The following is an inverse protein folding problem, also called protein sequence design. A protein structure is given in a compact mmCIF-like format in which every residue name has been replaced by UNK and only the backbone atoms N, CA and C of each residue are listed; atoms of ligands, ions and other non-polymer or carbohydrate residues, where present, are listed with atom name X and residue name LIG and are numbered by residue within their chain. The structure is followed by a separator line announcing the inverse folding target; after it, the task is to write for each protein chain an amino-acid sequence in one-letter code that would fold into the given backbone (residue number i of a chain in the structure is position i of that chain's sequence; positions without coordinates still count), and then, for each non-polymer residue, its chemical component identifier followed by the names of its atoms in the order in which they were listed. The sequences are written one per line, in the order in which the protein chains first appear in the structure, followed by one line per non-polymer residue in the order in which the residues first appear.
data_IF_891847931996
#
_entry.id   IF_891847931996
#
_cell.length_a   1.000
_cell.length_b   1.000
_cell.length_c   1.000
_cell.angle_alpha   90.00
_cell.angle_beta   90.00
_cell.angle_gamma   90.00
#
_symmetry.space_group_name_H-M   'P 1'
#
loop_
_entity.id
_entity.type
_entity.pdbx_description
1 polymer ?
#
# COMPACT_ATOMS: atom_id res chain seq x y z
N UNK A 1 10.79 -72.18 8.85
CA UNK A 1 11.14 -72.35 9.92
C UNK A 1 9.71 -72.27 10.40
N UNK A 2 9.78 -73.12 12.00
CA UNK A 2 8.52 -73.66 12.23
C UNK A 2 7.18 -72.41 12.59
N UNK A 3 6.22 -72.87 11.36
CA UNK A 3 5.18 -71.20 11.68
C UNK A 3 4.25 -71.41 12.96
N UNK A 4 4.37 -72.41 13.37
CA UNK A 4 2.73 -73.10 14.21
C UNK A 4 3.40 -73.01 15.84
N UNK A 5 4.77 -72.90 16.21
CA UNK A 5 5.28 -72.73 17.93
C UNK A 5 4.25 -71.35 18.60
N UNK A 6 3.07 -71.30 19.60
CA UNK A 6 3.21 -69.99 19.62
C UNK A 6 3.72 -69.08 20.73
N UNK A 7 4.65 -69.43 21.28
CA UNK A 7 5.48 -68.56 22.03
C UNK A 7 6.32 -67.98 20.19
N UNK A 8 6.86 -68.17 19.69
CA UNK A 8 7.44 -67.77 18.25
C UNK A 8 6.30 -66.69 17.75
N UNK A 9 5.25 -67.22 17.42
CA UNK A 9 4.11 -66.15 16.94
C UNK A 9 3.83 -64.92 17.85
N UNK A 10 3.89 -65.28 19.57
CA UNK A 10 3.61 -64.21 20.40
C UNK A 10 4.50 -63.17 20.11
N UNK A 11 5.78 -63.45 20.14
CA UNK A 11 7.39 -62.69 19.94
C UNK A 11 7.38 -61.98 18.58
N UNK A 12 7.08 -62.61 17.57
CA UNK A 12 6.82 -61.73 16.94
C UNK A 12 5.95 -60.87 16.80
N UNK A 13 4.83 -60.83 17.08
CA UNK A 13 3.86 -60.11 17.30
C UNK A 13 4.02 -58.94 18.23
N UNK A 14 4.69 -58.90 18.97
CA UNK A 14 5.25 -57.87 20.12
C UNK A 14 6.33 -57.65 19.41
N UNK A 15 7.54 -58.15 18.81
CA UNK A 15 8.84 -57.70 17.77
C UNK A 15 7.69 -56.47 16.82
N UNK A 16 6.83 -56.73 16.22
CA UNK A 16 6.19 -56.30 14.97
C UNK A 16 5.34 -54.71 15.91
N UNK A 17 4.68 -54.84 16.31
CA UNK A 17 4.41 -53.79 17.58
C UNK A 17 5.16 -52.73 18.20
N UNK A 18 6.39 -53.32 18.65
CA UNK A 18 7.17 -52.58 18.66
C UNK A 18 8.26 -51.49 17.68
N UNK A 19 8.39 -52.35 16.82
CA UNK A 19 9.13 -51.82 15.31
C UNK A 19 8.26 -50.77 15.04
N UNK A 20 6.62 -51.13 14.93
CA UNK A 20 6.01 -50.10 14.90
C UNK A 20 5.33 -48.84 15.40
N UNK A 21 5.84 -49.05 16.50
CA UNK A 21 5.88 -47.65 17.80
C UNK A 21 6.91 -47.26 17.44
N UNK A 22 8.47 -47.68 17.77
CA UNK A 22 9.37 -47.24 17.22
C UNK A 22 9.49 -46.38 15.55
N UNK A 23 9.02 -46.92 14.80
CA UNK A 23 8.82 -46.32 13.45
C UNK A 23 7.64 -44.60 13.88
N UNK A 24 6.56 -44.67 14.12
CA UNK A 24 5.82 -43.58 14.53
C UNK A 24 6.47 -42.77 15.36
N UNK A 25 7.56 -43.22 16.32
CA UNK A 25 8.17 -41.97 17.17
C UNK A 25 9.38 -41.36 16.30
N UNK A 26 10.03 -42.42 15.55
CA UNK A 26 10.85 -41.59 14.44
C UNK A 26 9.96 -41.00 13.60
N UNK A 27 9.74 -41.24 13.02
CA UNK A 27 8.45 -40.32 11.79
C UNK A 27 8.03 -38.83 12.93
N UNK A 28 7.33 -39.13 13.77
CA UNK A 28 7.03 -38.04 14.53
C UNK A 28 7.91 -36.91 14.79
N UNK A 29 9.20 -37.78 15.31
CA UNK A 29 10.81 -36.49 15.31
C UNK A 29 10.79 -35.77 14.06
N UNK A 30 10.49 -36.04 12.86
CA UNK A 30 10.93 -35.56 11.42
C UNK A 30 9.62 -34.53 11.58
N UNK A 31 8.58 -34.85 12.07
CA UNK A 31 7.43 -33.66 12.27
C UNK A 31 7.99 -32.64 13.05
N UNK A 32 8.97 -32.37 13.70
CA UNK A 32 9.50 -31.36 14.97
C UNK A 32 10.11 -30.65 13.85
N UNK A 33 10.72 -29.51 15.03
CA UNK A 33 12.10 -28.65 14.88
C UNK A 33 13.57 -29.44 15.03
N UNK A 34 14.00 -30.27 14.28
CA UNK A 34 14.64 -30.78 14.10
C UNK A 34 15.94 -30.53 13.23
N UNK A 35 17.53 -30.75 14.10
CA UNK A 35 18.44 -30.04 13.00
C UNK A 35 18.70 -31.28 12.49
N UNK A 36 20.15 -30.57 11.54
CA UNK A 36 20.55 -32.04 10.32
C UNK A 36 20.92 -33.13 11.01
N UNK A 37 21.99 -32.95 11.87
CA UNK A 37 22.26 -34.04 12.71
C UNK A 37 21.65 -35.37 13.72
N UNK A 38 20.39 -34.71 14.19
CA UNK A 38 19.24 -35.29 14.45
C UNK A 38 18.37 -35.96 13.54
N UNK A 39 18.46 -35.37 12.26
CA UNK A 39 17.76 -36.12 10.91
C UNK A 39 18.77 -36.95 10.58
N UNK A 40 20.16 -37.17 10.28
CA UNK A 40 20.81 -37.48 10.15
C UNK A 40 20.71 -39.12 10.64
N UNK A 41 20.63 -38.86 11.84
CA UNK A 41 20.54 -40.38 12.78
C UNK A 41 19.44 -40.75 12.99
N UNK A 42 17.99 -40.12 12.78
CA UNK A 42 16.66 -40.93 12.55
C UNK A 42 16.55 -41.30 11.59
N UNK A 43 16.96 -40.68 10.46
CA UNK A 43 16.71 -41.61 8.84
C UNK A 43 17.69 -42.91 8.58
N UNK A 44 18.95 -42.90 9.28
CA UNK A 44 19.99 -43.49 9.78
C UNK A 44 18.97 -45.06 10.43
N UNK A 45 18.25 -45.06 11.49
CA UNK A 45 18.00 -45.70 12.55
C UNK A 45 16.17 -46.24 11.03
N UNK A 46 15.88 -45.09 10.43
CA UNK A 46 14.54 -45.56 9.56
C UNK A 46 15.23 -46.54 8.63
N UNK A 47 17.03 -45.99 7.96
CA UNK A 47 17.43 -47.39 7.08
C UNK A 47 18.01 -48.47 7.40
N UNK A 48 18.22 -48.74 8.62
CA UNK A 48 18.11 -50.09 9.49
C UNK A 48 17.00 -50.86 9.90
N UNK A 49 15.95 -50.10 9.85
CA UNK A 49 14.55 -51.07 10.15
C UNK A 49 14.10 -51.39 8.81
N UNK A 50 14.68 -50.95 7.31
CA UNK A 50 13.98 -51.68 6.61
C UNK A 50 12.72 -51.25 5.61
N UNK A 51 12.01 -50.64 6.37
CA UNK A 51 10.69 -50.46 6.13
C UNK A 51 10.20 -49.94 4.56
N UNK A 52 11.40 -49.21 4.40
CA UNK A 52 10.96 -47.59 2.95
C UNK A 52 12.27 -48.74 2.22
N UNK A 53 11.87 -48.54 1.03
CA UNK A 53 12.71 -47.78 -0.36
C UNK A 53 13.40 -46.89 0.39
N UNK A 54 14.76 -46.38 -0.45
CA UNK A 54 15.25 -45.06 -0.83
C UNK A 54 14.22 -44.21 -1.37
N UNK A 55 13.28 -44.28 -1.90
CA UNK A 55 12.59 -43.71 -2.70
C UNK A 55 11.38 -43.48 -1.67
N UNK A 56 11.05 -44.23 -1.08
CA UNK A 56 9.96 -44.12 0.13
C UNK A 56 10.16 -43.27 1.08
N UNK A 57 11.55 -43.24 1.51
CA UNK A 57 12.47 -42.64 2.99
C UNK A 57 12.17 -41.29 2.46
N UNK A 58 12.79 -40.74 0.72
CA UNK A 58 12.58 -39.74 0.53
C UNK A 58 11.51 -38.92 0.58
N UNK A 59 10.41 -39.72 -0.05
CA UNK A 59 8.83 -39.01 0.15
C UNK A 59 8.78 -38.77 1.43
N UNK A 60 9.16 -39.75 2.28
CA UNK A 60 8.11 -39.34 4.03
C UNK A 60 9.11 -38.65 4.93
N UNK A 61 10.17 -38.67 4.40
CA UNK A 61 11.23 -37.24 5.29
C UNK A 61 9.94 -35.56 4.64
N UNK A 62 10.24 -36.12 3.02
CA UNK A 62 9.59 -34.43 2.84
C UNK A 62 7.96 -34.38 3.30
N UNK A 63 7.26 -35.60 3.28
CA UNK A 63 5.82 -34.86 4.00
C UNK A 63 6.05 -35.04 5.33
N UNK A 64 6.94 -35.73 6.26
CA UNK A 64 7.31 -35.23 7.53
C UNK A 64 7.31 -33.67 7.95
N UNK A 65 8.28 -33.31 6.88
CA UNK A 65 8.57 -31.82 6.88
C UNK A 65 7.11 -30.96 6.52
N UNK A 66 6.49 -30.99 5.81
CA UNK A 66 5.51 -30.81 5.25
C UNK A 66 4.29 -30.75 6.43
N UNK A 67 4.12 -31.97 7.07
CA UNK A 67 3.38 -31.44 7.71
C UNK A 67 3.56 -30.83 9.22
N UNK A 68 5.29 -31.00 9.36
CA UNK A 68 5.75 -30.12 10.36
C UNK A 68 4.97 -28.41 9.61
N UNK A 69 5.79 -28.20 9.41
CA UNK A 69 5.13 -26.34 8.05
C UNK A 69 3.84 -26.23 8.45
N UNK A 70 3.15 -27.37 8.06
CA UNK A 70 1.36 -27.10 7.75
C UNK A 70 1.19 -27.07 9.32
N UNK A 71 2.12 -27.77 10.55
CA UNK A 71 1.50 -27.29 11.80
C UNK A 71 1.70 -25.56 11.90
N UNK A 72 3.28 -25.65 12.06
CA UNK A 72 3.38 -23.97 12.28
C UNK A 72 2.14 -23.07 11.97
N UNK A 73 2.19 -23.52 10.45
CA UNK A 73 0.43 -22.24 9.53
C UNK A 73 -0.74 -22.67 10.45
N UNK A 74 -0.73 -23.73 10.97
CA UNK A 74 -2.29 -23.75 11.48
C UNK A 74 -2.57 -23.28 12.97
N UNK A 75 -1.00 -22.90 13.55
CA UNK A 75 -1.16 -21.97 15.07
C UNK A 75 -1.65 -20.55 14.42
N UNK A 76 -1.25 -20.22 13.10
CA UNK A 76 -1.45 -18.52 13.02
C UNK A 76 -2.60 -18.09 13.19
N UNK A 77 -2.93 -16.90 13.50
CA UNK A 77 -4.48 -16.41 13.59
C UNK A 77 -4.74 -15.74 11.83
N UNK A 78 -5.63 -16.81 11.50
CA UNK A 78 -6.28 -16.69 10.20
C UNK A 78 -7.82 -15.28 10.09
N UNK A 79 -7.76 -14.78 10.98
CA UNK A 79 -9.06 -13.70 11.12
C UNK A 79 -7.89 -12.10 11.23
N UNK A 80 -6.90 -12.04 11.02
CA UNK A 80 -6.19 -10.84 10.53
C UNK A 80 -5.38 -11.34 9.14
N UNK A 81 -5.47 -11.31 8.35
CA UNK A 81 -5.13 -11.54 7.05
C UNK A 81 -3.66 -10.73 6.58
N UNK A 82 -3.09 -9.87 7.56
CA UNK A 82 -1.99 -9.17 7.68
C UNK A 82 -1.10 -9.67 8.06
N UNK A 83 -1.34 -10.36 9.68
CA UNK A 83 -0.50 -11.10 10.65
C UNK A 83 -0.50 -12.43 10.40
N UNK A 84 -1.26 -12.79 9.57
CA UNK A 84 -1.22 -14.25 9.15
C UNK A 84 -0.49 -14.09 7.51
N UNK A 85 -0.73 -13.47 6.65
CA UNK A 85 0.66 -13.42 6.15
C UNK A 85 1.71 -13.41 6.05
N UNK A 86 2.23 -12.38 7.00
CA UNK A 86 3.45 -12.08 7.56
C UNK A 86 4.10 -13.33 8.34
N UNK A 87 3.02 -13.88 9.32
CA UNK A 87 4.04 -15.22 9.76
C UNK A 87 3.86 -16.29 8.92
N UNK A 88 3.17 -16.49 7.50
CA UNK A 88 3.39 -16.94 6.49
C UNK A 88 4.73 -17.14 5.79
N UNK A 89 4.98 -15.95 5.75
CA UNK A 89 6.48 -15.72 5.00
C UNK A 89 7.57 -16.01 5.64
N UNK A 90 7.23 -14.91 7.20
CA UNK A 90 8.60 -15.34 7.89
C UNK A 90 8.93 -17.25 7.86
N UNK A 91 7.63 -17.90 8.43
CA UNK A 91 7.76 -19.43 8.35
C UNK A 91 7.96 -19.89 7.26
N UNK A 92 8.11 -19.59 5.96
CA UNK A 92 8.35 -20.04 4.59
C UNK A 92 10.21 -19.83 4.93
N UNK A 93 10.48 -18.60 4.89
CA UNK A 93 11.53 -18.00 4.90
C UNK A 93 12.61 -18.32 5.57
N UNK A 94 12.21 -18.76 7.18
CA UNK A 94 12.93 -19.46 7.88
C UNK A 94 13.37 -21.43 7.77
N UNK A 95 12.69 -22.02 7.12
CA UNK A 95 12.28 -23.35 6.74
C UNK A 95 12.34 -23.67 6.09
N UNK A 96 11.60 -23.00 4.66
CA UNK A 96 11.84 -23.90 3.51
C UNK A 96 13.63 -24.19 3.02
N UNK A 97 14.46 -23.17 3.27
CA UNK A 97 15.65 -23.56 2.84
C UNK A 97 16.35 -24.34 3.91
N UNK A 98 16.09 -24.28 5.11
CA UNK A 98 16.39 -25.77 6.04
C UNK A 98 15.81 -26.93 5.55
N UNK A 99 14.97 -27.57 5.21
CA UNK A 99 13.99 -28.67 4.51
C UNK A 99 15.35 -29.07 2.99
N UNK A 100 15.32 -28.27 2.48
CA UNK A 100 15.93 -28.69 1.09
C UNK A 100 17.39 -28.57 1.43
N UNK A 101 18.05 -28.09 2.45
CA UNK A 101 19.60 -28.24 2.61
C UNK A 101 19.82 -29.80 3.70
N UNK A 102 18.57 -30.09 4.72
CA UNK A 102 18.43 -31.39 4.79
C UNK A 102 18.27 -31.82 3.79
N UNK A 103 17.61 -32.22 3.09
CA UNK A 103 17.04 -33.33 2.27
C UNK A 103 18.17 -33.55 1.50
N UNK A 104 19.57 -32.08 0.80
CA UNK A 104 20.56 -32.42 -0.06
C UNK A 104 21.45 -33.22 0.51
N UNK A 105 21.99 -33.06 2.13
CA UNK A 105 22.55 -33.58 3.32
C UNK A 105 22.02 -34.99 3.37
N UNK A 106 20.85 -35.44 2.94
CA UNK A 106 20.36 -36.80 3.61
C UNK A 106 20.64 -37.69 2.38
N UNK A 107 20.32 -37.20 1.33
CA UNK A 107 20.11 -37.93 -0.06
C UNK A 107 21.08 -37.77 -0.96
N UNK A 108 22.24 -36.65 -1.03
CA UNK A 108 22.90 -36.27 -2.26
C UNK A 108 24.17 -37.19 -2.44
N UNK A 109 24.53 -38.51 -0.98
CA UNK A 109 25.42 -39.37 -0.92
C UNK A 109 25.45 -40.54 -1.79
N UNK A 110 24.12 -40.96 -2.72
CA UNK A 110 24.37 -41.97 -3.65
C UNK A 110 24.89 -42.05 -4.62
N UNK A 111 26.44 -42.37 -4.11
CA UNK A 111 27.43 -42.12 -5.28
C UNK A 111 27.52 -43.72 -5.58
N UNK A 112 26.33 -44.34 -6.02
CA UNK A 112 26.33 -45.75 -6.26
C UNK A 112 26.82 -45.51 -8.03
N UNK A 113 26.78 -44.41 -8.42
CA UNK A 113 26.85 -44.39 -10.29
C UNK A 113 25.38 -44.87 -10.91
N UNK A 114 24.74 -45.50 -10.63
CA UNK A 114 23.33 -45.95 -10.88
C UNK A 114 22.09 -45.01 -11.19
N UNK A 115 21.18 -45.19 -12.28
CA UNK A 115 20.30 -44.37 -12.63
C UNK A 115 19.30 -44.47 -11.25
N UNK A 116 18.94 -44.84 -10.31
CA UNK A 116 18.41 -44.60 -8.98
C UNK A 116 18.98 -43.74 -7.77
N UNK A 117 20.19 -43.14 -8.63
CA UNK A 117 20.26 -41.87 -7.36
C UNK A 117 19.85 -40.27 -8.25
N UNK A 118 18.90 -40.58 -9.21
CA UNK A 118 17.97 -39.85 -9.62
C UNK A 118 17.20 -39.74 -8.54
N UNK A 119 16.57 -38.13 -7.99
CA UNK A 119 15.88 -38.35 -7.02
C UNK A 119 14.23 -38.14 -8.14
N UNK A 120 14.61 -38.19 -9.49
CA UNK A 120 13.06 -37.88 -10.11
C UNK A 120 12.89 -36.69 -10.00
N UNK A 121 13.15 -35.76 -9.44
CA UNK A 121 12.99 -34.73 -9.40
C UNK A 121 11.91 -34.04 -8.52
N UNK A 122 11.87 -35.07 -7.52
CA UNK A 122 10.84 -35.40 -6.19
C UNK A 122 11.63 -33.68 -5.06
N UNK A 123 12.45 -33.70 -4.37
CA UNK A 123 12.51 -32.45 -3.95
C UNK A 123 12.43 -31.15 -5.17
N UNK A 124 12.64 -31.32 -6.14
CA UNK A 124 11.76 -29.85 -7.00
C UNK A 124 10.81 -30.02 -7.08
N UNK A 125 10.11 -30.88 -7.78
CA UNK A 125 8.43 -31.47 -7.56
C UNK A 125 7.85 -30.37 -6.21
N UNK A 126 8.01 -31.08 -4.82
CA UNK A 126 8.06 -30.79 -3.67
C UNK A 126 8.23 -29.08 -3.43
N UNK A 127 9.16 -28.93 -3.26
CA UNK A 127 9.66 -27.29 -3.59
C UNK A 127 8.83 -26.42 -4.60
N UNK A 128 8.66 -26.79 -5.33
CA UNK A 128 7.21 -26.05 -5.98
C UNK A 128 6.07 -26.13 -5.76
N UNK A 129 5.85 -27.31 -5.31
CA UNK A 129 4.29 -27.22 -4.76
C UNK A 129 4.29 -26.62 -3.32
N UNK A 130 5.41 -26.21 -2.65
CA UNK A 130 4.86 -24.85 -1.11
C UNK A 130 5.06 -23.98 -2.05
N UNK A 131 6.09 -23.24 -3.27
CA UNK A 131 6.22 -21.86 -3.46
C UNK A 131 4.21 -21.78 -4.27
N UNK A 132 4.15 -22.51 -4.76
CA UNK A 132 2.71 -22.27 -5.63
C UNK A 132 1.63 -22.52 -4.42
N UNK A 133 1.73 -22.98 -3.43
CA UNK A 133 0.90 -23.15 -2.40
C UNK A 133 0.96 -21.71 -1.75
N UNK A 134 1.89 -21.43 -1.49
CA UNK A 134 2.31 -19.91 -1.06
C UNK A 134 1.64 -18.49 -1.92
N UNK A 135 2.03 -18.60 -3.17
CA UNK A 135 1.56 -17.56 -4.03
C UNK A 135 -0.29 -17.51 -4.23
N UNK A 136 -0.67 -19.17 -4.15
CA UNK A 136 -2.65 -19.44 -3.85
C UNK A 136 -3.10 -18.78 -2.82
N UNK A 137 -1.97 -18.63 -1.51
CA UNK A 137 -2.57 -17.89 -0.36
C UNK A 137 -2.49 -16.51 -0.58
N UNK A 138 -1.01 -16.15 -1.09
CA UNK A 138 -1.24 -14.82 -1.47
C UNK A 138 -2.51 -13.99 -2.11
N UNK A 139 -2.77 -14.99 -3.35
CA UNK A 139 -3.76 -14.65 -4.42
C UNK A 139 -5.07 -14.14 -3.35
N UNK A 140 -5.36 -15.10 -2.47
CA UNK A 140 -6.78 -15.54 -1.86
C UNK A 140 -7.09 -14.48 -0.17
N UNK A 141 -5.40 -14.05 -0.09
CA UNK A 141 -5.86 -13.06 1.49
C UNK A 141 -4.97 -11.89 0.68
N UNK A 142 -4.59 -11.30 -0.09
CA UNK A 142 -4.78 -10.20 -0.69
C UNK A 142 -5.38 -8.99 -0.64
N UNK A 143 -6.59 -9.32 -1.17
CA UNK A 143 -8.02 -8.66 -1.36
C UNK A 143 -8.47 -8.00 -0.16
N UNK A 144 -8.21 -8.90 0.85
CA UNK A 144 -8.74 -8.20 2.35
C UNK A 144 -8.32 -7.66 2.82
N UNK A 145 -6.73 -7.17 2.38
CA UNK A 145 -5.67 -6.01 2.53
C UNK A 145 -6.58 -4.54 2.33
N UNK A 146 -6.81 -3.94 3.58
CA UNK A 146 -7.53 -2.60 3.35
C UNK A 146 -6.41 -1.16 3.47
N UNK A 147 -5.24 -1.40 3.51
CA UNK A 147 -4.18 -0.25 3.78
C UNK A 147 -2.90 -0.41 2.51
N UNK A 148 -2.78 0.44 1.64
CA UNK A 148 -1.57 0.43 0.69
C UNK A 148 -0.29 0.05 1.71
N UNK A 149 0.23 0.94 2.86
CA UNK A 149 1.13 0.57 3.55
C UNK A 149 1.75 -0.71 4.30
N UNK A 150 0.38 -1.62 4.12
CA UNK A 150 0.18 -2.81 4.49
C UNK A 150 0.47 -3.42 3.53
N UNK A 151 -0.12 -3.51 2.13
CA UNK A 151 0.70 -4.44 0.83
C UNK A 151 1.82 -4.30 0.63
N UNK A 152 2.18 -2.96 0.74
CA UNK A 152 3.73 -2.46 0.51
C UNK A 152 4.84 -3.71 1.41
N UNK A 153 4.72 -3.43 2.95
CA UNK A 153 5.52 -4.01 3.43
C UNK A 153 5.23 -5.45 3.30
N UNK A 154 4.06 -6.36 2.83
CA UNK A 154 3.80 -7.77 2.55
C UNK A 154 4.97 -8.08 1.26
N UNK A 155 4.82 -6.96 0.10
CA UNK A 155 5.75 -7.05 -0.73
C UNK A 155 7.56 -7.44 -0.59
N UNK A 156 7.73 -6.72 0.32
CA UNK A 156 8.58 -6.12 1.08
C UNK A 156 9.12 -7.67 1.72
N UNK A 157 8.74 -8.00 2.39
CA UNK A 157 8.55 -8.99 2.88
C UNK A 157 8.83 -10.73 2.04
N UNK A 158 7.62 -10.71 1.07
CA UNK A 158 7.98 -11.52 -0.43
C UNK A 158 8.99 -11.31 -1.32
N UNK A 159 9.89 -10.25 -1.01
CA UNK A 159 10.65 -10.19 -1.92
C UNK A 159 11.78 -10.38 -1.07
N UNK A 160 11.85 -10.29 -0.07
CA UNK A 160 13.19 -10.61 1.17
C UNK A 160 13.09 -12.10 1.40
N UNK A 161 11.60 -12.69 1.17
CA UNK A 161 12.09 -14.08 1.49
C UNK A 161 12.39 -14.75 -0.03
N UNK A 162 12.17 -14.16 -0.93
CA UNK A 162 12.48 -14.84 -2.18
C UNK A 162 14.08 -14.89 -2.47
N UNK A 163 14.10 -13.52 -2.11
CA UNK A 163 15.99 -13.62 -2.34
C UNK A 163 16.59 -14.33 -1.57
N UNK A 164 16.29 -14.64 0.03
CA UNK A 164 16.53 -15.96 0.66
C UNK A 164 16.81 -17.38 0.17
N UNK A 165 15.67 -17.59 -0.40
CA UNK A 165 15.46 -19.09 -1.26
C UNK A 165 16.00 -19.09 -3.00
N UNK A 166 16.39 -17.89 -3.19
CA UNK A 166 17.77 -17.86 -4.32
C UNK A 166 18.22 -19.21 -4.15
N UNK A 167 19.06 -19.13 -3.00
CA UNK A 167 20.18 -19.46 -3.07
C UNK A 167 19.98 -21.70 -2.82
N UNK A 168 18.78 -21.59 -3.34
CA UNK A 168 17.97 -23.19 -3.07
C UNK A 168 17.38 -23.25 -4.70
N UNK A 169 16.74 -22.02 -5.06
CA UNK A 169 16.46 -22.17 -6.48
C UNK A 169 14.97 -22.03 -6.36
N UNK A 170 14.66 -20.92 -5.35
CA UNK A 170 13.22 -21.24 -5.46
C UNK A 170 12.87 -19.28 -5.15
N UNK A 171 13.96 -18.82 -6.42
CA UNK A 171 13.02 -17.60 -6.51
C UNK A 171 11.61 -16.77 -7.38
N UNK A 172 11.39 -16.82 -6.46
CA UNK A 172 9.41 -16.25 -6.76
C UNK A 172 8.86 -14.84 -6.96
N UNK A 173 10.00 -14.38 -7.19
CA UNK A 173 10.04 -12.54 -7.50
C UNK A 173 9.09 -12.07 -8.62
N UNK A 174 9.70 -12.76 -9.80
CA UNK A 174 8.92 -12.94 -10.96
C UNK A 174 7.64 -13.01 -11.26
N UNK A 175 6.84 -13.47 -9.75
CA UNK A 175 5.19 -13.58 -9.90
C UNK A 175 4.74 -13.22 -9.02
N UNK A 176 5.21 -12.08 -8.28
CA UNK A 176 4.63 -11.52 -7.32
C UNK A 176 4.20 -10.23 -7.63
N UNK A 177 4.25 -9.47 -8.97
CA UNK A 177 3.15 -8.33 -9.50
C UNK A 177 2.47 -8.49 -9.90
N UNK A 178 1.39 -9.81 -10.78
CA UNK A 178 0.04 -9.48 -10.87
C UNK A 178 -0.16 -9.49 -10.04
N UNK A 179 0.25 -10.44 -8.76
CA UNK A 179 -0.72 -10.55 -7.84
C UNK A 179 -1.35 -9.07 -7.15
N UNK A 180 0.31 -8.11 -6.96
CA UNK A 180 0.10 -7.20 -5.91
C UNK A 180 -0.79 -5.95 -6.84
N UNK A 181 -0.36 -6.23 -8.15
CA UNK A 181 -1.15 -4.52 -8.66
C UNK A 181 -2.63 -5.33 -8.70
N UNK A 182 -3.32 -6.82 -9.16
CA UNK A 182 -4.70 -6.86 -8.91
C UNK A 182 -5.06 -6.41 -7.36
N UNK A 183 -4.68 -6.13 -6.33
CA UNK A 183 -4.60 -6.04 -5.06
C UNK A 183 -4.81 -4.40 -5.11
N UNK A 184 -3.91 -3.44 -5.57
CA UNK A 184 -3.27 -2.06 -5.53
C UNK A 184 -4.63 -1.68 -6.24
N UNK A 185 -4.98 -2.22 -7.40
CA UNK A 185 -6.34 -1.83 -7.92
C UNK A 185 -7.53 -1.96 -7.49
N UNK A 186 -7.73 -2.98 -7.05
CA UNK A 186 -9.01 -3.23 -6.16
C UNK A 186 -9.16 -2.10 -5.05
N UNK A 187 -7.67 -2.07 -4.27
CA UNK A 187 -7.75 -1.19 -3.11
C UNK A 187 -8.09 -0.11 -3.78
N UNK A 188 -7.42 0.72 -4.52
CA UNK A 188 -7.61 2.63 -5.13
C UNK A 188 -9.32 2.45 -6.02
N UNK A 189 -10.17 1.47 -6.49
CA UNK A 189 -10.81 1.33 -6.96
C UNK A 189 -12.22 1.53 -6.05
N UNK A 190 -12.10 0.82 -4.95
CA UNK A 190 -13.15 0.77 -4.06
C UNK A 190 -13.16 2.18 -3.22
N UNK A 191 -11.88 2.49 -2.47
CA UNK A 191 -11.88 3.92 -2.19
C UNK A 191 -12.29 4.87 -2.93
N UNK A 192 -12.05 5.11 -4.13
CA UNK A 192 -12.91 5.68 -5.42
C UNK A 192 -14.40 5.61 -5.40
N UNK A 193 -14.74 4.77 -5.43
CA UNK A 193 -16.49 4.22 -5.41
C UNK A 193 -16.82 4.76 -4.45
N UNK A 194 -16.18 4.09 -3.35
CA UNK A 194 -16.69 4.82 -1.49
C UNK A 194 -16.69 6.59 -1.43
N UNK A 195 -15.75 7.22 -2.02
CA UNK A 195 -15.97 8.61 -2.30
C UNK A 195 -16.70 9.37 -3.03
N UNK A 196 -17.11 8.60 -4.25
CA UNK A 196 -18.42 8.64 -5.04
C UNK A 196 -20.19 8.69 -4.38
N UNK A 197 -20.03 7.42 -3.74
CA UNK A 197 -21.16 6.78 -2.68
C UNK A 197 -20.84 8.25 -1.62
N UNK A 198 -20.47 8.56 -1.16
CA UNK A 198 -20.53 9.48 0.05
C UNK A 198 -20.97 10.88 -0.62
N UNK A 199 -20.37 11.67 -1.74
CA UNK A 199 -20.79 12.53 -2.09
C UNK A 199 -22.46 12.31 -2.78
N UNK A 200 -22.84 11.45 -3.46
CA UNK A 200 -23.96 11.17 -3.14
C UNK A 200 -24.71 11.37 -1.96
N UNK A 201 -24.55 10.75 -1.23
CA UNK A 201 -25.42 10.52 0.42
C UNK A 201 -25.22 12.39 0.63
N UNK A 202 -24.21 13.03 0.48
CA UNK A 202 -24.40 14.30 1.32
C UNK A 202 -24.72 15.40 0.26
N UNK A 203 -25.03 15.22 -1.20
CA UNK A 203 -25.68 15.92 -2.34
C UNK A 203 -27.12 15.76 -1.56
N UNK A 204 -27.54 14.68 -1.66
CA UNK A 204 -29.20 14.35 -1.88
C UNK A 204 -29.51 14.71 -0.76
N UNK A 205 -29.03 14.76 0.54
CA UNK A 205 -29.64 15.44 1.78
C UNK A 205 -28.98 16.70 2.35
N UNK A 206 -28.38 17.57 1.39
CA UNK A 206 -27.68 18.94 1.63
C UNK A 206 -28.76 19.91 1.29
N UNK A 207 -28.48 20.96 2.30
CA UNK A 207 -29.41 21.78 2.42
C UNK A 207 -28.93 23.42 1.88
N UNK A 208 -29.16 23.49 0.95
CA UNK A 208 -28.62 24.55 0.15
C UNK A 208 -29.37 26.22 0.61
N UNK A 209 -28.43 26.56 1.83
CA UNK A 209 -28.40 27.59 2.58
C UNK A 209 -27.33 28.42 2.45
N UNK A 210 -26.65 29.51 2.40
CA UNK A 210 -25.35 30.30 2.38
C UNK A 210 -24.87 30.24 3.69
N UNK A 211 -23.41 29.29 2.98
CA UNK A 211 -22.87 29.47 4.42
C UNK A 211 -21.92 30.38 4.76
N UNK A 212 -21.67 30.96 5.86
CA UNK A 212 -20.36 31.78 6.27
C UNK A 212 -19.45 31.26 5.47
N UNK A 213 -18.93 32.66 4.57
CA UNK A 213 -17.40 32.70 4.27
C UNK A 213 -16.04 32.50 5.13
N UNK A 214 -15.95 31.43 4.59
CA UNK A 214 -14.10 30.92 5.83
C UNK A 214 -13.64 32.07 5.92
N UNK A 215 -12.83 32.68 6.90
CA UNK A 215 -12.26 33.97 6.49
C UNK A 215 -10.60 33.71 5.88
N UNK A 216 -10.72 33.08 5.33
CA UNK A 216 -9.20 33.40 3.94
C UNK A 216 -9.58 33.73 3.11
N UNK A 217 -9.07 35.21 3.24
CA UNK A 217 -8.61 35.96 1.61
C UNK A 217 -8.93 35.35 0.42
N UNK A 218 -9.54 35.51 -0.22
CA UNK A 218 -10.23 35.06 -1.93
C UNK A 218 -8.89 35.48 -3.05
N UNK A 219 -7.63 35.95 -2.29
CA UNK A 219 -6.91 36.83 -2.94
C UNK A 219 -5.46 36.36 -3.39
N UNK A 220 -5.11 35.15 -3.40
CA UNK A 220 -4.18 34.71 -3.72
C UNK A 220 -4.32 33.51 -5.07
N UNK A 221 -5.40 33.05 -5.45
CA UNK A 221 -5.28 32.25 -6.57
C UNK A 221 -3.47 31.81 -7.48
N UNK A 222 -3.20 32.54 -7.49
CA UNK A 222 -1.86 32.77 -8.00
C UNK A 222 -0.43 32.12 -6.88
N UNK A 223 -0.57 32.28 -5.99
CA UNK A 223 0.51 31.70 -5.20
C UNK A 223 0.13 30.40 -4.10
N UNK A 224 -0.32 29.14 -3.86
CA UNK A 224 -0.25 28.33 -3.53
C UNK A 224 1.21 27.94 -3.59
N UNK A 225 2.49 27.61 -2.45
CA UNK A 225 2.90 27.03 -2.63
C UNK A 225 2.96 25.04 -3.59
N UNK A 226 3.62 25.54 -4.68
CA UNK A 226 3.17 24.05 -5.26
C UNK A 226 3.14 22.64 -4.99
N UNK A 227 3.84 22.81 -3.89
CA UNK A 227 4.00 21.73 -2.62
C UNK A 227 2.65 21.05 -1.42
N UNK A 228 1.89 21.88 -1.21
CA UNK A 228 0.72 21.67 -0.44
C UNK A 228 -0.66 20.94 -0.49
N UNK A 229 -1.03 19.84 -0.76
CA UNK A 229 -2.05 19.28 -1.63
C UNK A 229 -2.81 19.12 -0.07
N UNK A 230 -3.33 20.12 0.33
CA UNK A 230 -4.32 20.54 1.34
C UNK A 230 -5.35 20.64 0.39
N UNK A 231 -6.73 20.31 0.68
CA UNK A 231 -7.97 20.61 -0.36
C UNK A 231 -8.35 22.12 0.09
N UNK A 232 -8.38 22.88 -1.02
CA UNK A 232 -8.97 23.93 -1.17
C UNK A 232 -10.13 24.46 -0.02
N UNK A 233 -9.14 25.64 0.40
CA UNK A 233 -10.50 26.42 1.63
C UNK A 233 -11.77 26.53 1.15
N UNK A 234 -11.94 27.32 -0.50
CA UNK A 234 -12.74 27.33 -1.25
C UNK A 234 -13.58 26.06 -1.33
N UNK A 235 -13.36 24.80 -0.85
CA UNK A 235 -14.46 23.54 -1.53
C UNK A 235 -14.95 23.24 0.21
N UNK A 236 -14.63 24.14 1.44
CA UNK A 236 -15.55 24.19 2.67
C UNK A 236 -16.86 24.68 2.35
N UNK A 237 -16.98 25.62 1.80
CA UNK A 237 -17.99 26.68 0.83
C UNK A 237 -18.81 25.16 0.38
N UNK A 238 -18.84 24.03 0.24
CA UNK A 238 -19.40 22.98 -0.59
C UNK A 238 -19.16 21.36 -0.50
N UNK A 239 -19.88 21.20 0.50
CA UNK A 239 -19.71 20.62 1.51
C UNK A 239 -19.81 18.81 0.93
N UNK A 240 -20.72 18.66 -0.10
CA UNK A 240 -20.34 17.11 -0.93
C UNK A 240 -19.29 17.05 -1.41
N UNK A 241 -18.97 18.78 -2.48
CA UNK A 241 -17.22 18.36 -3.00
C UNK A 241 -15.74 18.20 -2.05
N UNK A 242 -16.27 19.17 -0.67
CA UNK A 242 -14.94 18.65 0.25
C UNK A 242 -15.13 17.17 0.91
N UNK A 243 -16.18 16.77 0.78
CA UNK A 243 -16.56 15.05 1.14
C UNK A 243 -15.61 14.03 0.20
N UNK A 244 -16.10 14.47 -1.15
CA UNK A 244 -15.79 13.70 -2.39
C UNK A 244 -14.29 13.97 -2.62
N UNK A 245 -13.49 15.69 -1.77
CA UNK A 245 -11.89 15.41 -2.12
C UNK A 245 -11.44 14.67 -1.50
N UNK A 246 -11.84 14.86 0.04
CA UNK A 246 -11.20 13.97 0.92
C UNK A 246 -11.32 12.61 0.55
N UNK A 247 -12.03 12.01 -0.05
CA UNK A 247 -12.21 10.35 -0.19
C UNK A 247 -11.21 10.02 -1.29
N UNK A 248 -11.04 10.96 -2.23
CA UNK A 248 -10.06 10.69 -3.54
C UNK A 248 -8.48 11.17 -2.97
N UNK A 249 -8.43 11.81 -1.72
CA UNK A 249 -7.28 12.30 -0.89
C UNK A 249 -6.54 11.23 -0.54
N UNK A 250 -7.75 10.63 0.55
CA UNK A 250 -7.18 9.42 1.42
C UNK A 250 -7.06 7.85 0.51
N UNK A 251 -7.87 8.04 -0.91
CA UNK A 251 -7.27 6.98 -1.79
C UNK A 251 -5.93 7.23 -2.49
N UNK A 252 -5.89 8.17 -2.73
CA UNK A 252 -4.59 8.94 -3.10
C UNK A 252 -3.36 8.22 -1.49
N UNK A 253 -3.77 8.74 -0.83
CA UNK A 253 -2.86 8.03 0.72
C UNK A 253 -2.11 6.62 0.26
N UNK A 254 -3.75 6.10 0.67
CA UNK A 254 -3.21 4.50 0.54
C UNK A 254 -2.65 4.10 -0.73
N UNK A 255 -2.94 4.83 -2.10
CA UNK A 255 -2.36 4.56 -3.18
C UNK A 255 -0.57 4.58 -2.79
N UNK A 256 -0.33 5.58 -2.46
CA UNK A 256 1.20 6.16 -2.13
C UNK A 256 2.27 4.97 -1.94
N UNK A 257 2.01 4.74 -0.93
CA UNK A 257 2.86 3.50 -0.92
C UNK A 257 3.48 2.15 -1.47
N UNK A 258 1.79 1.73 -2.48
CA UNK A 258 2.11 1.11 -2.93
C UNK A 258 1.61 1.18 -4.73
N UNK A 259 2.19 2.25 -5.82
CA UNK A 259 2.02 2.33 -6.59
C UNK A 259 2.79 1.80 -7.38
N UNK A 260 2.39 0.46 -8.34
CA UNK A 260 3.18 0.27 -9.43
C UNK A 260 3.09 1.37 -10.43
N UNK A 261 4.23 1.19 -10.88
CA UNK A 261 4.18 1.78 -12.38
C UNK A 261 3.70 1.56 -13.72
N UNK A 262 3.36 0.11 -13.57
CA UNK A 262 2.54 -0.60 -14.99
C UNK A 262 1.26 -0.27 -14.59
N UNK A 263 0.69 -0.31 -13.32
CA UNK A 263 -1.00 0.54 -13.15
C UNK A 263 -1.34 1.90 -13.22
N UNK A 264 -0.05 2.86 -14.15
CA UNK A 264 -0.04 4.36 -13.78
C UNK A 264 -1.34 4.88 -15.16
N UNK A 265 -1.40 4.28 -16.38
CA UNK A 265 -2.71 4.06 -16.82
C UNK A 265 -4.03 3.96 -16.70
N UNK A 266 -4.04 2.31 -15.88
CA UNK A 266 -5.37 2.10 -15.91
C UNK A 266 -5.94 2.61 -14.21
N UNK A 267 -4.72 3.32 -13.01
CA UNK A 267 -5.68 3.72 -12.19
C UNK A 267 -5.80 5.14 -12.67
N UNK A 268 -5.58 5.91 -13.17
CA UNK A 268 -6.22 7.69 -14.02
C UNK A 268 -7.11 7.36 -14.76
N UNK A 269 -7.65 5.89 -15.17
CA UNK A 269 -8.65 5.67 -15.84
C UNK A 269 -10.10 5.44 -14.46
N UNK A 270 -9.84 4.51 -13.50
CA UNK A 270 -10.24 4.60 -12.32
C UNK A 270 -10.71 5.97 -12.28
N UNK A 271 -9.68 6.91 -11.59
CA UNK A 271 -10.32 7.98 -11.25
C UNK A 271 -11.12 8.90 -12.34
N UNK A 272 -10.72 8.47 -13.49
CA UNK A 272 -11.44 9.51 -14.53
C UNK A 272 -13.24 8.88 -14.24
N UNK A 273 -12.90 7.73 -14.07
CA UNK A 273 -14.90 6.83 -14.46
C UNK A 273 -15.45 7.57 -12.55
N UNK A 274 -14.52 7.73 -11.40
CA UNK A 274 -15.06 8.24 -10.36
C UNK A 274 -15.64 9.87 -10.56
N UNK A 275 -14.91 10.64 -10.93
CA UNK A 275 -14.66 12.02 -11.22
C UNK A 275 -16.17 12.00 -12.57
N UNK A 276 -16.22 11.46 -13.11
CA UNK A 276 -17.63 11.08 -14.75
C UNK A 276 -19.01 11.05 -13.68
N UNK A 277 -18.62 10.06 -12.91
CA UNK A 277 -19.75 9.69 -11.79
C UNK A 277 -20.32 10.76 -10.73
N UNK A 278 -19.48 11.55 -10.18
CA UNK A 278 -19.82 12.91 -9.44
C UNK A 278 -20.34 14.02 -10.61
N UNK A 279 -19.91 13.72 -11.86
CA UNK A 279 -20.41 14.37 -13.15
C UNK A 279 -21.77 14.33 -13.36
N UNK A 280 -21.78 13.15 -13.86
CA UNK A 280 -23.00 12.37 -14.62
C UNK A 280 -24.46 12.53 -13.32
N UNK A 281 -23.91 12.69 -11.80
CA UNK A 281 -24.85 12.91 -10.90
C UNK A 281 -25.27 14.06 -10.14
N UNK A 282 -24.32 15.02 -10.79
CA UNK A 282 -24.46 16.41 -10.67
C UNK A 282 -25.82 16.55 -11.45
N UNK A 283 -25.55 16.71 -13.04
CA UNK A 283 -26.41 16.05 -14.29
C UNK A 283 -27.69 16.23 -13.84
N UNK A 284 -27.88 14.96 -13.56
CA UNK A 284 -28.96 14.11 -12.99
C UNK A 284 -29.62 14.77 -11.74
N UNK A 285 -28.91 15.65 -10.87
CA UNK A 285 -29.48 16.26 -9.75
C UNK A 285 -30.08 17.50 -9.82
N UNK A 286 -29.53 17.84 -11.45
CA UNK A 286 -30.22 19.43 -12.05
C UNK A 286 -31.58 19.27 -12.14
N UNK A 287 -31.50 17.73 -13.41
CA UNK A 287 -32.85 17.63 -14.24
C UNK A 287 -33.85 17.01 -13.22
N UNK A 288 -33.74 17.02 -12.39
CA UNK A 288 -34.39 15.96 -10.89
C UNK A 288 -35.54 16.43 -9.93
N UNK A 289 -34.15 17.49 -9.13
CA UNK A 289 -34.70 18.29 -8.45
C UNK A 289 -35.16 19.87 -8.84
N UNK A 290 -36.30 20.26 -8.31
CA UNK A 290 -36.47 21.50 -8.25
C UNK A 290 -36.23 22.17 -7.06
N UNK A 291 -35.22 23.43 -7.33
CA UNK A 291 -34.67 24.41 -6.24
C UNK A 291 -35.07 25.83 -6.94
N UNK A 292 -35.42 26.31 -5.69
CA UNK A 292 -35.64 27.56 -5.87
C UNK A 292 -34.49 28.53 -6.46
N UNK A 293 -34.61 29.88 -7.02
CA UNK A 293 -33.61 30.71 -7.37
C UNK A 293 -32.12 31.11 -6.92
N UNK A 294 -31.99 31.22 -5.27
CA UNK A 294 -31.58 31.11 -4.39
C UNK A 294 -30.73 29.96 -4.44
N UNK A 295 -31.34 29.03 -3.98
CA UNK A 295 -30.65 27.42 -4.04
C UNK A 295 -30.30 27.20 -5.30
N UNK A 296 -31.01 27.36 -6.47
CA UNK A 296 -29.94 27.46 -7.72
C UNK A 296 -28.57 28.15 -7.93
N UNK A 297 -28.57 29.07 -7.66
CA UNK A 297 -27.02 29.85 -7.40
C UNK A 297 -26.02 29.35 -6.76
N UNK A 298 -26.44 28.59 -5.59
CA UNK A 298 -25.81 27.60 -4.89
C UNK A 298 -25.07 26.55 -5.26
N UNK A 299 -26.02 25.69 -6.01
CA UNK A 299 -25.92 24.44 -6.80
C UNK A 299 -25.60 24.78 -7.73
N UNK A 300 -25.18 26.25 -8.63
CA UNK A 300 -24.12 26.38 -9.89
C UNK A 300 -22.93 26.45 -9.57
N UNK A 301 -23.02 27.21 -7.99
CA UNK A 301 -21.48 27.64 -7.57
C UNK A 301 -20.79 26.30 -7.38
N UNK A 302 -21.46 25.43 -6.74
CA UNK A 302 -21.11 24.00 -6.63
C UNK A 302 -20.25 23.29 -7.82
N UNK A 303 -21.34 23.37 -8.77
CA UNK A 303 -20.72 22.79 -10.39
C UNK A 303 -19.44 23.62 -10.78
N UNK A 304 -19.56 24.49 -10.50
CA UNK A 304 -18.05 25.21 -10.89
C UNK A 304 -17.07 25.21 -10.29
N UNK A 305 -17.27 25.18 -8.62
CA UNK A 305 -16.06 24.79 -8.15
C UNK A 305 -15.63 23.02 -8.04
N UNK A 306 -17.08 22.37 -8.80
CA UNK A 306 -16.76 21.34 -9.30
C UNK A 306 -15.16 20.91 -10.80
N UNK A 307 -15.21 21.84 -11.29
CA UNK A 307 -15.02 21.73 -13.02
C UNK A 307 -13.50 22.83 -12.43
N UNK A 308 -13.37 23.61 -11.89
CA UNK A 308 -12.36 24.84 -11.60
C UNK A 308 -11.76 24.35 -10.69
N UNK A 309 -11.82 23.64 -9.30
CA UNK A 309 -11.14 23.56 -8.16
C UNK A 309 -10.68 22.00 -7.83
N UNK A 310 -12.12 21.02 -7.72
CA UNK A 310 -12.14 19.86 -7.28
C UNK A 310 -11.41 19.06 -8.32
N UNK A 311 -11.42 19.45 -9.88
CA UNK A 311 -11.18 18.37 -10.69
C UNK A 311 -10.00 18.21 -10.58
N UNK A 312 -9.01 19.65 -10.93
CA UNK A 312 -7.62 20.00 -10.68
C UNK A 312 -6.93 20.02 -9.64
N UNK A 313 -7.48 19.33 -8.60
CA UNK A 313 -6.83 18.88 -7.33
C UNK A 313 -6.57 17.69 -7.68
N UNK A 314 -7.88 16.88 -8.06
CA UNK A 314 -7.78 15.45 -7.97
C UNK A 314 -6.80 15.31 -9.29
N UNK A 315 -6.68 15.84 -10.11
CA UNK A 315 -5.61 15.05 -11.34
C UNK A 315 -4.02 15.78 -10.80
N UNK A 316 -3.99 16.96 -10.11
CA UNK A 316 -2.69 17.06 -9.39
C UNK A 316 -2.44 16.45 -8.56
N UNK A 317 -3.28 15.82 -7.53
CA UNK A 317 -3.00 14.87 -6.54
C UNK A 317 -2.58 13.07 -7.23
N UNK A 318 -3.52 13.00 -8.23
CA UNK A 318 -2.72 12.05 -9.01
C UNK A 318 -1.12 12.37 -9.89
N UNK A 319 -0.85 13.46 -10.01
CA UNK A 319 0.35 13.13 -10.63
C UNK A 319 1.45 13.48 -9.11
N UNK A 320 0.79 13.68 -8.37
CA UNK A 320 2.34 13.06 -7.23
C UNK A 320 2.82 11.78 -6.94
N UNK A 321 1.34 11.06 -7.31
CA UNK A 321 1.82 9.54 -7.07
C UNK A 321 2.31 9.18 -8.20
N UNK A 322 1.99 9.46 -9.77
CA UNK A 322 2.45 9.49 -11.03
C UNK A 322 3.04 10.51 -11.49
N UNK A 323 4.53 10.72 -11.81
CA UNK A 323 5.08 11.45 -12.30
C UNK A 323 4.38 11.71 -14.21
N UNK A 324 3.71 12.82 -14.40
CA UNK A 324 3.02 13.14 -15.97
C UNK A 324 1.36 12.83 -15.55
N UNK A 325 1.37 12.18 -14.61
CA UNK A 325 0.11 11.78 -14.13
C UNK A 325 -1.26 12.46 -14.35
N UNK A 326 -1.01 13.80 -13.78
CA UNK A 326 -1.54 14.77 -13.79
C UNK A 326 -2.73 15.26 -15.19
N UNK A 327 -1.62 14.91 -16.37
CA UNK A 327 -2.22 15.38 -17.63
C UNK A 327 -2.86 14.18 -18.48
N UNK A 328 -2.61 13.24 -17.73
CA UNK A 328 -3.68 12.04 -18.39
C UNK A 328 -5.06 12.50 -17.95
N UNK A 329 -5.20 12.75 -16.83
CA UNK A 329 -6.66 13.35 -16.02
C UNK A 329 -7.10 14.22 -17.06
N UNK A 330 -6.60 15.59 -17.13
CA UNK A 330 -6.58 16.61 -17.44
C UNK A 330 -6.80 16.72 -19.08
N UNK A 331 -6.71 15.65 -19.61
CA UNK A 331 -7.00 15.21 -20.80
C UNK A 331 -8.71 14.89 -21.33
N UNK A 332 -8.82 14.14 -20.00
CA UNK A 332 -10.46 13.48 -19.75
C UNK A 332 -11.46 14.98 -19.98
N UNK A 333 -10.51 16.13 -19.67
CA UNK A 333 -11.71 17.50 -19.22
C UNK A 333 -12.81 17.91 -20.11
N UNK A 334 -13.30 17.20 -21.23
CA UNK A 334 -13.66 17.58 -22.44
C UNK A 334 -15.23 16.44 -21.97
N UNK A 335 -15.03 15.55 -21.38
CA UNK A 335 -16.02 14.70 -20.69
C UNK A 335 -17.34 15.23 -19.87
N UNK A 336 -16.66 16.23 -19.53
CA UNK A 336 -17.18 17.57 -18.77
C UNK A 336 -18.05 18.61 -18.75
N UNK A 337 -18.04 18.95 -20.49
CA UNK A 337 -18.64 19.86 -21.06
C UNK A 337 -20.26 19.71 -20.52
N UNK A 338 -20.59 18.81 -19.87
CA UNK A 338 -21.88 18.84 -20.07
C UNK A 338 -22.46 19.62 -19.03
N UNK A 339 -21.48 19.93 -17.52
CA UNK A 339 -21.70 20.70 -16.64
C UNK A 339 -21.51 22.26 -17.05
N UNK A 340 -20.50 22.23 -18.28
CA UNK A 340 -19.83 23.52 -18.54
C UNK A 340 -20.83 24.17 -19.63
N UNK A 341 -21.93 23.40 -20.33
CA UNK A 341 -23.16 23.90 -20.72
C UNK A 341 -24.06 24.23 -20.04
N UNK A 342 -24.39 23.40 -18.89
CA UNK A 342 -25.62 24.18 -18.06
C UNK A 342 -25.23 25.36 -17.31
N UNK A 343 -23.65 26.09 -17.34
CA UNK A 343 -23.50 26.77 -16.37
C UNK A 343 -24.11 27.89 -17.14
N UNK A 344 -23.62 27.76 -18.49
CA UNK A 344 -23.83 28.44 -19.63
C UNK A 344 -25.01 29.09 -19.63
N UNK A 345 -25.96 28.00 -19.98
CA UNK A 345 -27.54 28.06 -20.31
C UNK A 345 -28.03 28.89 -19.19
N UNK A 346 -27.38 28.64 -17.85
CA UNK A 346 -27.86 29.33 -16.61
C UNK A 346 -27.48 30.98 -16.35
N UNK A 347 -26.38 31.34 -17.03
CA UNK A 347 -26.10 32.39 -16.89
C UNK A 347 -26.53 33.57 -17.93
N UNK A 348 -27.32 32.81 -18.73
CA UNK A 348 -28.23 33.45 -19.98
C UNK A 348 -29.68 33.81 -19.42
N UNK A 349 -29.68 33.64 -17.90
CA UNK A 349 -31.27 33.82 -17.65
C UNK A 349 -31.18 34.66 -16.37
N UNK A 350 -30.24 35.70 -16.37
CA UNK A 350 -30.60 36.60 -15.26
C UNK A 350 -30.79 37.93 -16.06
N UNK A 351 -31.48 38.64 -15.56
CA UNK A 351 -32.56 39.95 -16.14
C UNK A 351 -30.77 41.02 -16.34
N UNK A 352 -31.09 41.83 -17.28
CA UNK A 352 -29.73 42.46 -17.06
C UNK A 352 -30.11 43.76 -16.11
N UNK A 353 -28.80 44.36 -15.23
CA UNK A 353 -28.50 45.12 -13.76
C UNK A 353 -29.27 46.49 -14.71
N UNK A 354 -30.01 46.79 -13.58
CA UNK A 354 -30.12 48.80 -13.88
C UNK A 354 -28.96 49.22 -13.82
N UNK A 355 -28.92 50.18 -14.89
CA UNK A 355 -27.74 50.60 -15.15
C UNK A 355 -28.28 52.13 -14.08
N UNK A 356 -27.29 52.72 -12.44
CA UNK A 356 -27.26 53.65 -12.09
C UNK A 356 -26.12 54.53 -13.06
N UNK A 357 -26.90 55.28 -13.40
CA UNK A 357 -26.61 56.17 -14.27
C UNK A 357 -26.67 57.62 -13.25
N UNK A 358 -25.45 58.32 -12.60
CA UNK A 358 -26.43 58.92 -11.54
C UNK A 358 -24.52 60.32 -11.68
N UNK A 359 -24.66 61.01 -12.88
CA UNK A 359 -23.86 62.38 -13.04
C UNK A 359 -23.63 62.98 -11.79
N UNK A 360 -22.13 63.53 -12.29
CA UNK A 360 -21.78 64.56 -11.10
C UNK A 360 -21.94 65.47 -10.29
N UNK A 361 -21.90 65.86 -9.32
CA UNK A 361 -21.46 67.73 -9.02
C UNK A 361 -20.45 67.73 -7.93
N UNK A 362 -19.85 68.75 -8.44
CA UNK A 362 -18.21 68.91 -7.95
C UNK A 362 -18.34 70.53 -7.56
N UNK A 363 -17.99 70.84 -6.15
CA UNK A 363 -17.21 72.44 -5.80
C UNK A 363 -16.94 72.51 -4.24
N UNK A 364 -16.11 72.77 -5.04
CA UNK A 364 -14.71 73.49 -3.61
C UNK A 364 -15.20 73.99 -2.21
N UNK A 365 -13.97 74.19 -1.57
CA UNK A 365 -12.83 74.61 -1.59
C UNK A 365 -12.47 75.08 0.03
N UNK A 366 -11.11 75.30 0.58
CA UNK A 366 -10.42 75.88 1.66
C UNK A 366 -10.39 75.06 2.59
N UNK A 367 -9.15 75.57 3.44
CA UNK A 367 -7.57 75.67 3.45
C UNK A 367 -7.24 75.79 4.78
N UNK A 368 -5.65 75.45 4.40
CA UNK A 368 -4.63 75.97 5.99
C UNK A 368 -3.82 75.22 6.25
N UNK A 369 -2.64 75.47 5.30
CA UNK A 369 -1.24 75.34 5.48
C UNK A 369 -0.59 76.58 6.34
N UNK A 370 0.25 76.18 7.12
CA UNK A 370 1.95 76.43 6.31
C UNK A 370 2.89 75.50 7.49
N UNK A 371 3.98 74.90 6.59
CA UNK A 371 5.37 75.11 6.77
C UNK A 371 6.20 74.23 7.81
N UNK A 372 7.59 73.96 8.02
CA UNK A 372 8.41 74.23 7.06
C UNK A 372 9.53 73.21 6.86
N UNK A 373 10.52 73.10 6.38
CA UNK A 373 11.69 72.39 5.64
C UNK A 373 12.62 72.67 6.76
N UNK A 374 13.22 71.69 6.77
CA UNK A 374 14.72 72.36 6.87
C UNK A 374 15.85 71.02 7.66
N UNK A 375 17.19 70.28 7.14
CA UNK A 375 18.21 70.22 7.03
C UNK A 375 18.72 68.77 7.91
N UNK A 376 19.67 68.05 7.40
CA UNK A 376 21.13 67.98 7.21
C UNK A 376 21.60 67.11 8.39
N UNK A 377 22.29 65.83 7.57
CA UNK A 377 23.58 65.16 8.38
C UNK A 377 24.06 64.22 9.71
N UNK A 378 24.01 63.28 9.41
CA UNK A 378 25.12 62.62 10.29
C UNK A 378 26.29 62.85 11.96
N UNK A 379 26.42 62.63 12.87
CA UNK A 379 27.10 61.67 13.50
C UNK A 379 26.98 60.77 14.55
N UNK A 380 27.70 59.98 14.47
CA UNK A 380 28.34 59.10 15.88
C UNK A 380 28.23 59.80 17.03
N UNK A 381 28.09 59.65 18.30
CA UNK A 381 28.91 58.45 19.19
C UNK A 381 27.95 58.45 20.61
N UNK A 382 28.52 56.90 21.08
CA UNK A 382 28.96 57.08 22.39
C UNK A 382 27.91 56.95 23.73
N UNK A 383 27.91 56.44 24.53
CA UNK A 383 28.06 55.14 24.95
C UNK A 383 27.20 54.87 26.54
N UNK A 384 27.03 53.56 27.05
CA UNK A 384 27.08 53.44 28.46
C UNK A 384 26.10 52.31 28.99
N UNK A 385 26.76 51.32 29.25
CA UNK A 385 26.33 50.40 30.86
C UNK A 385 25.17 49.31 30.78
N UNK A 386 25.08 47.95 31.01
CA UNK A 386 26.21 47.16 31.92
C UNK A 386 25.84 45.86 32.12
N UNK A 387 26.75 45.02 32.16
CA UNK A 387 26.53 43.73 33.03
C UNK A 387 25.81 42.76 32.32
N UNK A 388 26.51 41.65 31.15
CA UNK A 388 27.23 40.21 31.99
C UNK A 388 26.12 38.83 32.21
N UNK A 389 26.19 37.86 32.17
CA UNK A 389 27.24 36.86 32.13
C UNK A 389 26.56 35.38 31.33
N UNK A 390 27.07 34.87 30.91
CA UNK A 390 27.88 33.72 30.41
C UNK A 390 26.39 32.56 30.26
N UNK A 391 26.89 31.67 28.90
CA UNK A 391 27.24 30.50 29.03
C UNK A 391 28.11 30.27 27.48
N UNK A 392 28.75 29.57 27.40
CA UNK A 392 29.88 29.30 26.50
C UNK A 392 29.88 27.34 26.42
N UNK A 393 29.32 26.89 25.66
CA UNK A 393 30.57 25.85 25.10
C UNK A 393 30.49 25.34 23.71
N UNK A 394 31.82 25.56 23.04
CA UNK A 394 31.87 24.88 21.65
C UNK A 394 33.24 24.25 22.10
N UNK A 395 33.22 22.73 21.40
CA UNK A 395 33.94 22.32 21.47
C UNK A 395 34.60 22.09 19.94
N UNK A 396 35.94 21.42 19.40
CA UNK A 396 35.97 21.49 17.64
C UNK A 396 36.38 20.11 17.25
N UNK A 397 36.64 20.18 16.14
CA UNK A 397 36.86 18.74 15.09
C UNK A 397 38.89 18.47 14.95
N UNK A 398 39.18 17.29 15.23
CA UNK A 398 40.51 16.58 15.07
C UNK A 398 40.07 15.57 13.62
N UNK A 399 41.36 15.68 12.80
CA UNK A 399 42.22 14.93 12.39
C UNK A 399 43.59 14.50 12.94
N UNK A 400 43.72 13.31 12.59
CA UNK A 400 45.32 12.90 12.31
C UNK A 400 45.55 11.61 11.67
N UNK A 401 46.50 11.81 10.71
CA UNK A 401 47.04 10.34 10.12
C UNK A 401 47.42 9.29 10.49
N UNK A 402 47.45 8.06 9.65
CA UNK A 402 48.15 7.30 9.24
C UNK A 402 49.25 6.38 10.55
N UNK A 403 49.23 4.78 10.36
CA UNK A 403 50.52 4.21 9.82
C UNK A 403 50.28 2.78 9.03
N UNK A 404 50.62 2.22 8.54
CA UNK A 404 51.00 1.05 7.82
C UNK A 404 51.04 -0.48 8.57
N UNK A 405 51.34 -1.67 8.23
CA UNK A 405 52.32 -2.87 8.37
C UNK A 405 51.62 -4.08 8.34
N UNK A 406 51.68 -4.75 7.82
CA UNK A 406 51.80 -6.44 6.70
C UNK A 406 53.18 -6.65 7.14
N UNK A 407 53.85 -7.90 6.88
CA UNK A 407 52.80 -8.99 5.92
C UNK A 407 52.60 -10.11 6.07
#
# INVERSE_FOLDING_TARGET
MHPKIPVIQALSAEVRQTTQSLLSQLLQKLRSNIQLPECLRVIGYLRRIGVFSEYEMRLQFLRCREAWLTGILEDLDQRNAYEYLKGMINCHRMHLFDVVNQYRAIFADDTSGSEESNDGGLLFSWAMHQITSHLKTLKFMLPKITEGGSLSNILDLCMYCAMGLNYVGLDFRGLLPPLFEEAVLNLFSKNVSAAVENFQLVLDSHRWVPLPAVGFPASNIGEENRDDVTPPSYLMEHPPLAVFVNGVSAAMNELRPCAPLSLKFVLAQELIKGLQAVSDYLLRYNATRMLRENESGLFLSLCRAFTEVAYAHCATSFGRCYPGGAALIMDAKSMYEGIGRMLTTSSSREPPKPANNLDGHSVAENGGLPAAENGVNQDADQTGSANSDQNKHKTPPLQSDSKQGDP
#
